data_IF_344921110133
#
_entry.id   IF_344921110133
#
_cell.length_a   1.000
_cell.length_b   1.000
_cell.length_c   1.000
_cell.angle_alpha   90.00
_cell.angle_beta   90.00
_cell.angle_gamma   90.00
#
_symmetry.space_group_name_H-M   'P 1'
#
loop_
_entity.id
_entity.type
_entity.pdbx_description
1 polymer ?
#
# COMPACT_ATOMS: atom_id res chain seq x y z
N UNK A 1 8.04 -8.47 -2.98
CA UNK A 1 8.16 -7.17 -3.62
C UNK A 1 9.14 -6.97 -2.80
N UNK A 2 10.94 -6.25 -3.69
CA UNK A 2 11.42 -5.22 -2.93
C UNK A 2 11.15 -3.95 -3.20
N UNK A 3 10.96 -2.86 -2.16
CA UNK A 3 10.33 -1.38 -2.23
C UNK A 3 11.88 -0.74 -1.91
N UNK A 4 12.24 -0.09 -2.53
CA UNK A 4 13.05 0.73 -2.64
C UNK A 4 12.79 2.39 -2.54
N UNK A 5 13.58 3.51 -1.64
CA UNK A 5 13.28 4.70 -1.63
C UNK A 5 12.88 5.47 -3.17
N UNK A 6 13.89 4.95 -3.80
CA UNK A 6 13.94 5.65 -5.46
C UNK A 6 12.21 5.52 -6.03
N UNK A 7 11.55 4.24 -5.90
CA UNK A 7 10.69 4.02 -7.23
C UNK A 7 9.41 4.97 -6.24
N UNK A 8 9.00 5.66 -7.23
CA UNK A 8 7.68 7.01 -6.94
C UNK A 8 6.35 6.04 -6.33
N UNK A 9 5.86 6.95 -5.26
CA UNK A 9 4.84 6.13 -5.19
C UNK A 9 3.19 6.61 -5.53
N UNK A 10 3.03 5.63 -5.99
CA UNK A 10 1.42 5.77 -6.50
C UNK A 10 0.43 5.13 -5.84
N UNK A 11 -0.91 6.02 -6.34
CA UNK A 11 -2.33 5.20 -5.30
C UNK A 11 -1.89 3.83 -6.51
N UNK A 12 -2.60 2.87 -6.35
CA UNK A 12 -3.02 1.71 -6.78
C UNK A 12 -4.35 1.04 -5.96
N UNK A 13 -4.93 -0.15 -7.26
CA UNK A 13 -6.14 -0.50 -6.59
C UNK A 13 -6.11 -1.91 -7.30
N UNK A 14 -6.24 -2.76 -6.69
CA UNK A 14 -6.49 -4.02 -6.97
C UNK A 14 -7.76 -4.65 -7.13
N UNK A 15 -8.85 -5.36 -8.25
CA UNK A 15 -9.57 -6.00 -8.05
C UNK A 15 -9.48 -7.36 -7.35
N UNK A 16 -8.44 -8.01 -6.48
CA UNK A 16 -8.06 -8.90 -5.59
C UNK A 16 -7.95 -8.62 -4.50
N UNK A 17 -8.14 -9.59 -3.39
CA UNK A 17 -7.62 -8.94 -1.94
C UNK A 17 -6.33 -9.43 -2.05
N UNK A 18 -5.40 -8.68 -1.87
CA UNK A 18 -3.47 -8.40 -1.40
C UNK A 18 -3.27 -8.81 0.37
N UNK A 19 -2.38 -9.77 -0.21
CA UNK A 19 -1.72 -10.10 1.35
C UNK A 19 -0.50 -9.77 1.03
N UNK A 20 -0.25 -8.98 2.28
CA UNK A 20 1.52 -8.37 2.44
C UNK A 20 2.05 -9.06 3.74
N UNK A 21 3.26 -9.33 3.83
CA UNK A 21 3.94 -9.72 5.03
C UNK A 21 5.21 -8.83 5.17
N UNK A 22 5.82 -9.05 5.68
CA UNK A 22 7.38 -8.60 6.08
C UNK A 22 7.78 -9.43 6.07
N UNK A 23 9.43 -9.36 5.64
CA UNK A 23 10.53 -10.55 5.47
C UNK A 23 11.75 -9.62 6.37
N UNK A 24 12.35 -8.09 5.72
CA UNK A 24 13.64 -8.17 6.25
C UNK A 24 13.34 -6.29 5.59
N UNK A 25 14.45 -5.84 6.36
CA UNK A 25 14.81 -4.17 5.68
C UNK A 25 14.25 -3.11 6.74
N UNK A 26 14.45 -2.15 6.03
CA UNK A 26 13.77 -0.81 6.61
C UNK A 26 12.09 -0.82 7.13
N UNK A 27 11.54 -0.28 8.27
CA UNK A 27 9.87 -0.34 8.09
C UNK A 27 9.32 0.44 7.11
N UNK A 28 8.90 0.02 6.67
CA UNK A 28 7.37 0.17 5.54
C UNK A 28 6.19 0.84 5.91
N UNK A 29 5.92 1.82 5.17
CA UNK A 29 4.13 2.43 5.70
C UNK A 29 3.15 1.71 4.20
N UNK A 30 2.06 1.10 5.15
CA UNK A 30 1.10 1.21 3.87
C UNK A 30 0.04 1.56 4.41
N UNK A 31 -0.40 2.62 3.59
CA UNK A 31 -1.69 3.54 3.26
C UNK A 31 -3.17 2.93 2.57
N UNK A 32 -3.94 2.90 3.10
CA UNK A 32 -5.08 2.33 2.56
C UNK A 32 -6.57 3.46 2.62
N UNK A 33 -6.94 3.91 1.29
CA UNK A 33 -8.19 3.99 1.37
C UNK A 33 -9.60 3.20 0.95
N UNK A 34 -10.40 3.39 1.55
CA UNK A 34 -11.32 2.22 0.89
C UNK A 34 -12.42 2.74 0.34
N UNK A 35 -13.02 3.72 -0.31
CA UNK A 35 -13.23 4.74 -0.73
C UNK A 35 -12.99 6.22 -2.10
N UNK A 36 -12.01 5.87 -1.83
CA UNK A 36 -10.51 7.55 -2.18
C UNK A 36 -11.40 8.67 -1.45
N UNK A 37 -12.01 8.38 -0.02
CA UNK A 37 -11.98 9.80 0.80
C UNK A 37 -11.36 8.84 2.28
N UNK A 38 -10.51 9.79 2.57
CA UNK A 38 -9.72 10.02 3.59
C UNK A 38 -8.73 8.89 3.60
N UNK A 39 -7.41 8.59 4.55
CA UNK A 39 -6.64 7.60 4.25
C UNK A 39 -6.01 7.31 5.69
N UNK A 40 -6.04 5.46 6.16
CA UNK A 40 -5.74 5.30 6.88
C UNK A 40 -3.77 4.76 6.97
N UNK A 41 -2.88 5.27 8.07
CA UNK A 41 -1.62 4.61 7.51
C UNK A 41 -1.11 3.81 8.43
N UNK A 42 -0.59 2.26 8.40
CA UNK A 42 0.04 1.50 9.58
C UNK A 42 1.82 1.01 8.89
N UNK A 43 2.37 0.99 9.99
CA UNK A 43 3.73 0.84 10.08
C UNK A 43 3.74 -0.82 9.33
N UNK A 44 4.60 -1.42 8.19
CA UNK A 44 5.19 -2.62 7.96
C UNK A 44 6.34 -2.68 8.84
N UNK A 45 6.52 -3.83 9.40
CA UNK A 45 8.02 -3.78 10.40
C UNK A 45 8.05 -5.19 11.09
N UNK A 46 7.31 -5.66 11.30
CA UNK A 46 6.50 -6.87 11.93
C UNK A 46 6.70 -8.31 11.63
N UNK A 47 7.76 -9.40 11.01
CA UNK A 47 6.95 -10.51 10.29
C UNK A 47 5.93 -11.59 10.64
N UNK A 48 5.69 -11.45 11.45
CA UNK A 48 4.77 -11.79 12.35
C UNK A 48 3.03 -11.88 12.24
N UNK A 49 3.00 -10.62 11.62
CA UNK A 49 1.92 -9.80 11.20
C UNK A 49 2.04 -9.99 9.47
N UNK A 50 0.55 -9.99 8.92
CA UNK A 50 0.12 -10.57 7.54
C UNK A 50 -0.89 -9.26 8.24
N UNK A 51 -1.17 -8.35 6.34
CA UNK A 51 -1.35 -7.09 6.43
C UNK A 51 -2.40 -7.44 5.49
N UNK A 52 -4.12 -6.96 5.55
CA UNK A 52 -4.57 -7.58 4.24
C UNK A 52 -5.15 -6.10 3.72
N UNK A 53 -5.49 -5.93 2.44
CA UNK A 53 -5.93 -5.19 1.61
C UNK A 53 -7.16 -5.58 1.07
N UNK A 54 -8.40 -5.11 1.18
CA UNK A 54 -9.67 -5.69 0.74
C UNK A 54 -9.54 -4.99 -0.98
N UNK A 55 -10.08 -5.98 -1.53
CA UNK A 55 -10.93 -5.60 -2.73
C UNK A 55 -11.03 -4.13 -3.39
N UNK A 56 -10.70 -3.63 -4.40
CA UNK A 56 -11.23 -2.50 -4.54
C UNK A 56 -10.91 -1.30 -3.90
N UNK A 57 -9.87 -1.65 -2.59
CA UNK A 57 -9.84 -0.32 -1.91
C UNK A 57 -8.33 0.15 -2.97
N UNK A 58 -8.08 1.47 -2.48
CA UNK A 58 -6.59 1.89 -3.28
C UNK A 58 -5.61 1.85 -1.73
N UNK A 59 -4.93 2.01 -2.57
CA UNK A 59 -3.40 1.34 -1.33
C UNK A 59 -1.84 2.25 -2.06
N UNK A 60 -1.23 2.82 -0.86
CA UNK A 60 0.25 2.72 -1.51
C UNK A 60 0.80 2.08 -0.36
N UNK A 61 2.21 1.72 -0.97
CA UNK A 61 2.92 1.07 0.38
C UNK A 61 4.42 1.88 0.03
N UNK A 62 5.32 1.83 0.57
CA UNK A 62 6.49 3.01 0.97
C UNK A 62 7.51 2.91 1.85
N UNK A 63 8.91 2.27 1.58
CA UNK A 63 9.73 2.32 2.27
C UNK A 63 10.33 3.42 3.24
N UNK A 64 10.43 3.94 4.45
CA UNK A 64 11.10 4.69 5.12
C UNK A 64 12.50 4.73 5.26
N UNK A 65 12.99 4.15 4.40
CA UNK A 65 14.71 3.93 5.01
C UNK A 65 15.40 3.51 3.16
N UNK A 66 15.75 2.61 3.30
CA UNK A 66 16.87 2.72 1.53
C UNK A 66 16.27 1.28 1.47
N UNK A 67 15.60 0.19 2.08
CA UNK A 67 14.92 -0.99 1.16
C UNK A 67 14.27 -1.42 2.55
N UNK A 68 12.53 -2.23 1.71
CA UNK A 68 12.22 -3.06 2.52
C UNK A 68 12.06 -4.25 1.40
N UNK A 69 12.32 -5.51 2.28
CA UNK A 69 11.61 -6.51 1.20
C UNK A 69 9.96 -7.22 2.40
N UNK A 70 9.10 -7.29 0.80
CA UNK A 70 7.98 -8.24 2.01
C UNK A 70 7.65 -9.19 0.86
N UNK A 71 7.07 -10.29 1.27
CA UNK A 71 6.09 -11.26 0.45
C UNK A 71 4.82 -10.08 0.26
N UNK A 72 3.93 -11.00 -0.81
CA UNK A 72 2.74 -10.30 -1.09
C UNK A 72 2.10 -11.29 -2.17
N UNK A 73 1.21 -11.07 -2.98
CA UNK A 73 0.13 -11.31 -3.89
C UNK A 73 -0.35 -10.65 -4.83
N UNK A 74 0.63 -8.85 -4.75
CA UNK A 74 0.04 -7.97 -5.58
C UNK A 74 -0.56 -7.67 -6.87
N UNK A 75 0.29 -8.88 -7.59
CA UNK A 75 0.38 -9.41 -9.00
C UNK A 75 -0.85 -10.49 -9.41
N UNK A 76 -1.63 -10.76 -8.19
CA UNK A 76 -2.65 -12.25 -8.75
C UNK A 76 -4.19 -11.25 -9.77
N UNK A 77 -4.08 -10.04 -9.30
CA UNK A 77 -5.33 -9.09 -9.81
C UNK A 77 -4.88 -8.32 -10.77
N UNK A 78 -5.69 -7.71 -11.50
CA UNK A 78 -5.60 -6.28 -12.42
C UNK A 78 -5.57 -5.24 -11.33
N UNK A 79 -4.44 -4.52 -11.85
CA UNK A 79 -4.01 -3.61 -10.81
C UNK A 79 -4.42 -2.44 -11.64
N UNK A 80 -5.06 -1.03 -11.27
CA UNK A 80 -5.48 0.18 -11.29
C UNK A 80 -4.63 0.86 -10.69
N UNK A 81 -3.38 1.47 -11.73
CA UNK A 81 -2.71 2.81 -11.20
C UNK A 81 -3.38 4.08 -11.45
N UNK A 82 -3.73 4.94 -10.45
CA UNK A 82 -4.13 6.40 -10.14
C UNK A 82 -3.59 7.38 -11.12
N UNK A 83 -3.83 8.05 -11.73
CA UNK A 83 -2.91 9.54 -12.32
C UNK A 83 -2.04 10.35 -11.15
N UNK A 84 -1.14 10.89 -11.47
CA UNK A 84 0.06 11.27 -10.79
C UNK A 84 -0.65 12.64 -10.24
N UNK A 85 -1.40 13.11 -9.95
CA UNK A 85 -2.33 14.13 -8.84
C UNK A 85 -3.00 13.34 -8.13
N UNK A 86 -3.62 12.47 -8.22
CA UNK A 86 -4.14 11.39 -7.48
C UNK A 86 -4.32 11.54 -6.33
N UNK A 87 -5.09 11.49 -5.36
CA UNK A 87 -5.38 11.16 -3.85
C UNK A 87 -6.22 11.01 -3.41
N UNK A 88 -6.39 10.62 -2.16
CA UNK A 88 -8.06 10.29 -1.01
C UNK A 88 -8.21 11.75 -0.96
N UNK A 89 -9.43 11.93 -1.14
CA UNK A 89 -9.87 13.78 -0.76
C UNK A 89 -10.94 13.14 1.12
N UNK A 90 -10.52 14.43 1.37
CA UNK A 90 -11.08 14.47 2.86
C UNK A 90 -12.58 14.38 2.86
N UNK A 91 -13.08 14.23 3.93
CA UNK A 91 -14.61 14.05 3.85
C UNK A 91 -14.67 15.21 3.95
N UNK A 92 -15.97 16.16 2.72
CA UNK A 92 -16.86 17.27 2.80
C UNK A 92 -17.27 17.56 3.89
N UNK A 93 -17.62 16.64 5.00
CA UNK A 93 -18.23 17.16 6.54
C UNK A 93 -18.06 16.25 7.21
N UNK A 94 -17.54 16.58 8.47
CA UNK A 94 -16.95 15.24 9.48
C UNK A 94 -18.15 14.85 10.48
#
# INVERSE_FOLDING_TARGET
>A
MLLSIENYISWRKSNKVIHIRYISGDTAVLSISKNGIDAEAMYINDSSKEYIIEAECWFTIETLGIQTELEDNIHIGKLTVAPDDWKPEPRLNP
#
